data_IF_949198625770
#
_entry.id   IF_949198625770
#
_cell.length_a   1.000
_cell.length_b   1.000
_cell.length_c   1.000
_cell.angle_alpha   90.00
_cell.angle_beta   90.00
_cell.angle_gamma   90.00
#
_symmetry.space_group_name_H-M   'P 1'
#
loop_
_entity.id
_entity.type
_entity.pdbx_description
1 polymer ?
#
# COMPACT_ATOMS: atom_id res chain seq x y z
N UNK A 1 8.23 -7.60 -8.43
CA UNK A 1 8.16 -5.84 -8.27
C UNK A 1 6.57 -5.73 -9.02
N UNK A 2 5.59 -4.79 -8.48
CA UNK A 2 4.23 -4.78 -8.92
C UNK A 2 4.16 -3.73 -10.02
N UNK A 3 3.38 -4.65 -10.77
CA UNK A 3 3.38 -3.51 -12.19
C UNK A 3 1.33 -2.79 -12.35
N UNK A 4 1.08 -1.91 -12.08
CA UNK A 4 -0.47 -1.22 -12.56
C UNK A 4 -0.88 -0.75 -13.51
N UNK A 5 -1.36 -1.46 -14.16
CA UNK A 5 -1.83 -0.97 -15.79
C UNK A 5 -2.85 -0.06 -15.98
N UNK A 6 -3.16 1.27 -15.90
CA UNK A 6 -3.51 2.91 -16.32
C UNK A 6 -4.35 2.46 -17.30
N UNK A 7 -4.07 1.84 -18.49
CA UNK A 7 -4.71 2.17 -19.70
C UNK A 7 -6.06 1.15 -19.83
N UNK A 8 -6.31 0.37 -19.32
CA UNK A 8 -7.84 0.24 -19.06
C UNK A 8 -8.86 0.15 -18.01
N UNK A 9 -8.73 1.19 -17.14
CA UNK A 9 -9.39 1.69 -16.35
C UNK A 9 -10.52 1.76 -16.56
N UNK A 10 -11.25 1.85 -17.80
CA UNK A 10 -12.76 2.35 -18.59
C UNK A 10 -13.24 0.61 -18.50
N UNK A 11 -13.62 0.15 -17.84
CA UNK A 11 -14.96 -0.95 -17.43
C UNK A 11 -14.44 -2.19 -17.25
N UNK A 12 -13.43 -2.46 -17.66
CA UNK A 12 -12.56 -3.70 -17.18
C UNK A 12 -11.77 -4.16 -16.35
N UNK A 13 -11.87 -3.75 -15.02
CA UNK A 13 -11.15 -3.88 -13.37
C UNK A 13 -10.20 -3.29 -13.47
N UNK A 14 -9.13 -2.84 -11.88
CA UNK A 14 -8.38 -3.37 -12.23
C UNK A 14 -6.89 -3.92 -12.40
N UNK A 15 -6.09 -3.85 -13.43
CA UNK A 15 -5.11 -4.92 -13.54
C UNK A 15 -3.76 -4.96 -12.85
N UNK A 16 -4.05 -5.85 -11.86
CA UNK A 16 -2.17 -5.64 -11.15
C UNK A 16 -1.79 -7.31 -11.98
N UNK A 17 -0.65 -6.94 -12.17
CA UNK A 17 0.57 -7.80 -12.81
C UNK A 17 1.59 -7.94 -11.33
N UNK A 18 2.13 -9.15 -11.18
CA UNK A 18 3.25 -9.02 -10.29
C UNK A 18 4.40 -10.32 -10.81
N UNK A 19 5.71 -9.60 -11.19
CA UNK A 19 6.74 -9.76 -11.52
C UNK A 19 7.04 -11.69 -10.90
N UNK A 20 7.45 -12.19 -11.22
CA UNK A 20 7.80 -14.12 -10.52
C UNK A 20 9.64 -13.87 -9.92
N UNK A 21 9.71 -13.21 -9.88
CA UNK A 21 11.36 -12.41 -9.33
C UNK A 21 10.99 -12.04 -7.68
N UNK A 22 11.61 -13.39 -6.86
CA UNK A 22 11.31 -13.28 -5.19
C UNK A 22 13.22 -12.23 -5.21
N UNK A 23 13.12 -11.16 -4.58
CA UNK A 23 14.06 -10.50 -3.98
C UNK A 23 14.70 -10.95 -3.01
N UNK A 24 15.52 -11.26 -2.57
CA UNK A 24 16.59 -11.48 -1.45
C UNK A 24 17.02 -9.73 -0.63
N UNK A 25 16.99 -9.84 0.43
CA UNK A 25 17.16 -8.38 1.27
C UNK A 25 17.85 -7.32 1.04
N UNK A 26 19.42 -8.62 0.63
CA UNK A 26 20.69 -7.25 0.26
C UNK A 26 20.64 -6.82 -1.39
N UNK A 27 19.44 -7.72 -2.17
CA UNK A 27 19.25 -7.28 -3.69
C UNK A 27 18.28 -6.40 -3.69
N UNK A 28 17.23 -6.77 -2.64
CA UNK A 28 16.36 -5.14 -2.73
C UNK A 28 16.88 -4.08 -2.09
N UNK A 29 17.79 -4.12 -1.20
CA UNK A 29 18.67 -2.95 -1.11
C UNK A 29 19.93 -1.79 -2.00
N UNK A 30 20.00 -3.07 -2.89
CA UNK A 30 21.15 -2.88 -4.10
C UNK A 30 19.87 -2.52 -5.75
N UNK A 31 18.84 -2.72 -5.71
CA UNK A 31 17.97 -2.36 -6.13
C UNK A 31 17.04 -0.95 -5.95
N UNK A 32 16.83 -0.72 -4.26
CA UNK A 32 16.99 0.70 -4.29
C UNK A 32 17.85 1.83 -4.66
N UNK A 33 19.21 1.13 -4.02
CA UNK A 33 20.39 2.04 -4.83
C UNK A 33 19.83 2.35 -5.99
N UNK A 34 19.68 1.79 -6.84
CA UNK A 34 20.15 1.46 -8.39
C UNK A 34 18.86 2.89 -8.52
N UNK A 35 17.63 1.81 -8.19
CA UNK A 35 16.13 2.91 -8.44
C UNK A 35 16.55 4.59 -8.23
N UNK A 36 17.25 4.81 -6.93
CA UNK A 36 17.45 6.04 -6.61
C UNK A 36 18.73 6.60 -7.54
N UNK A 37 19.62 6.00 -7.68
CA UNK A 37 20.58 7.00 -8.17
C UNK A 37 19.99 6.94 -9.99
N UNK A 38 19.64 5.76 -10.84
CA UNK A 38 18.60 6.57 -11.69
C UNK A 38 17.55 7.32 -11.68
N UNK A 39 16.52 7.57 -10.83
CA UNK A 39 16.05 8.73 -10.42
C UNK A 39 16.53 10.01 -10.49
N UNK A 40 17.92 9.75 -9.76
CA UNK A 40 18.71 11.03 -9.50
C UNK A 40 19.28 11.48 -10.62
N UNK A 41 20.01 10.55 -11.68
CA UNK A 41 20.33 11.16 -12.91
C UNK A 41 19.10 11.04 -14.08
N UNK A 42 17.90 11.20 -13.95
CA UNK A 42 16.89 11.63 -14.36
C UNK A 42 16.56 13.08 -14.20
N UNK A 43 16.64 13.09 -12.93
CA UNK A 43 16.42 14.75 -12.53
C UNK A 43 17.32 15.22 -12.66
N UNK A 44 18.86 15.22 -12.82
CA UNK A 44 19.47 16.13 -13.21
C UNK A 44 19.72 16.34 -14.93
N UNK A 45 19.13 15.38 -15.53
CA UNK A 45 18.72 15.06 -17.02
C UNK A 45 17.49 16.44 -17.11
N UNK A 46 16.51 16.27 -16.63
CA UNK A 46 15.59 16.78 -16.82
C UNK A 46 15.73 18.27 -16.36
N UNK A 47 16.79 18.44 -15.63
CA UNK A 47 16.72 19.97 -15.29
C UNK A 47 17.80 20.63 -16.74
N UNK A 48 18.24 20.25 -17.49
CA UNK A 48 19.32 20.89 -18.93
C UNK A 48 18.34 20.89 -19.79
N UNK A 49 16.85 20.33 -19.73
CA UNK A 49 16.10 20.31 -21.10
C UNK A 49 14.60 21.30 -21.14
N UNK A 50 14.73 22.39 -21.30
CA UNK A 50 13.77 23.38 -21.54
C UNK A 50 13.40 22.72 -22.80
N UNK A 51 13.03 21.79 -23.37
CA UNK A 51 11.39 22.20 -24.10
C UNK A 51 10.75 20.43 -24.21
N UNK A 52 9.24 20.23 -23.84
CA UNK A 52 7.85 19.79 -24.62
C UNK A 52 8.63 18.21 -24.40
N UNK A 53 8.55 17.50 -23.43
CA UNK A 53 8.72 16.19 -23.40
C UNK A 53 9.01 15.63 -22.17
N UNK A 54 7.96 15.89 -20.53
CA UNK A 54 8.24 15.49 -19.42
C UNK A 54 8.07 13.82 -19.63
N UNK A 55 8.86 13.31 -20.45
CA UNK A 55 8.72 11.53 -20.29
C UNK A 55 9.95 11.61 -19.77
N UNK A 56 9.27 9.79 -18.76
CA UNK A 56 10.74 9.25 -18.05
C UNK A 56 10.02 8.53 -17.08
N UNK A 57 10.71 7.69 -16.39
CA UNK A 57 10.04 7.07 -14.56
C UNK A 57 10.37 8.27 -13.32
N UNK A 58 9.52 8.76 -13.13
CA UNK A 58 9.15 10.00 -11.78
C UNK A 58 8.99 8.93 -11.08
N UNK A 59 9.44 8.72 -9.94
CA UNK A 59 9.05 8.39 -8.36
C UNK A 59 7.87 9.30 -8.33
N UNK A 60 6.78 8.94 -7.74
CA UNK A 60 5.72 9.57 -7.19
C UNK A 60 5.72 10.05 -5.66
N UNK A 61 5.90 8.83 -4.88
CA UNK A 61 6.12 8.52 -3.81
C UNK A 61 6.80 7.66 -3.06
N UNK A 62 7.82 7.68 -2.12
CA UNK A 62 8.17 6.56 -1.33
C UNK A 62 6.75 5.94 -0.08
N UNK A 63 6.64 4.60 0.11
CA UNK A 63 5.90 3.88 0.49
C UNK A 63 5.88 2.82 1.38
N UNK A 64 5.77 2.49 2.53
CA UNK A 64 5.91 1.57 3.20
C UNK A 64 4.85 0.36 3.25
N UNK A 65 3.96 0.38 2.69
CA UNK A 65 2.89 -0.76 2.53
C UNK A 65 1.81 -0.06 1.47
N UNK A 66 0.76 -1.06 0.36
CA UNK A 66 -0.08 -0.48 0.15
C UNK A 66 -1.07 -0.67 1.57
N UNK A 67 -2.13 0.26 1.34
CA UNK A 67 -3.26 0.33 2.02
C UNK A 67 -4.62 -0.95 1.52
N UNK A 68 -4.75 -0.28 0.08
CA UNK A 68 -5.34 -0.79 -1.16
C UNK A 68 -5.76 -0.07 -2.08
N UNK A 69 -7.17 -0.59 -2.50
CA UNK A 69 -7.27 -0.13 -3.51
C UNK A 69 -8.93 0.29 -4.10
N UNK A 70 -8.85 1.56 -3.92
CA UNK A 70 -10.65 1.84 -4.35
C UNK A 70 -11.06 2.50 -5.47
N UNK A 71 -12.35 2.26 -5.69
CA UNK A 71 -13.12 3.10 -6.93
C UNK A 71 -14.33 4.05 -6.13
N UNK A 72 -14.40 4.99 -6.82
CA UNK A 72 -15.07 5.76 -6.45
C UNK A 72 -16.47 5.32 -7.62
N UNK A 73 -16.77 6.43 -8.58
CA UNK A 73 -17.47 6.43 -9.23
C UNK A 73 -16.90 6.14 -10.81
N UNK A 74 -15.71 6.67 -10.91
CA UNK A 74 -15.00 6.33 -12.36
C UNK A 74 -13.53 6.31 -12.41
N UNK A 75 -12.86 6.57 -11.20
CA UNK A 75 -11.40 6.28 -11.17
C UNK A 75 -11.19 5.32 -9.47
N UNK A 76 -10.38 4.81 -9.95
CA UNK A 76 -9.21 4.05 -9.13
C UNK A 76 -8.35 4.75 -8.60
N UNK A 77 -8.14 4.85 -7.25
CA UNK A 77 -7.30 5.42 -6.11
C UNK A 77 -6.80 4.07 -5.97
N UNK A 78 -4.90 4.36 -5.94
CA UNK A 78 -4.37 3.80 -4.43
C UNK A 78 -4.14 4.52 -3.47
N UNK A 79 -4.12 3.47 -2.32
CA UNK A 79 -3.85 4.24 -1.02
C UNK A 79 -2.55 3.59 -0.16
N UNK A 80 -1.50 4.95 0.26
CA UNK A 80 -0.08 4.17 0.08
C UNK A 80 0.30 4.71 1.69
N UNK A 81 0.70 3.66 2.31
CA UNK A 81 1.31 4.23 3.57
C UNK A 81 2.52 4.87 3.14
N UNK A 82 2.84 6.26 3.97
CA UNK A 82 3.83 6.82 3.53
C UNK A 82 4.59 7.06 5.10
N UNK A 83 4.22 7.14 6.04
CA UNK A 83 5.01 7.10 7.07
C UNK A 83 4.07 6.07 8.42
N UNK A 84 5.06 5.73 8.85
CA UNK A 84 4.85 4.54 9.72
C UNK A 84 5.34 4.90 11.20
N UNK A 85 5.38 4.34 12.73
CA UNK A 85 5.82 4.36 14.08
C UNK A 85 5.86 2.75 14.54
N UNK A 86 7.73 2.50 14.95
CA UNK A 86 6.87 1.11 15.84
C UNK A 86 7.08 1.74 16.90
N UNK A 87 5.47 1.21 17.28
CA UNK A 87 4.85 0.96 18.74
C UNK A 87 4.85 -0.41 19.59
N UNK A 88 5.06 -0.98 18.76
CA UNK A 88 5.47 -2.01 20.06
C UNK A 88 6.32 -3.78 19.34
N UNK A 89 6.98 -4.82 20.32
CA UNK A 89 7.18 -5.38 20.11
C UNK A 89 6.32 -6.88 20.44
N UNK A 90 6.10 -7.53 19.92
CA UNK A 90 5.50 -9.28 20.42
C UNK A 90 6.28 -9.86 19.78
N UNK A 91 7.21 -10.60 20.95
CA UNK A 91 7.79 -11.82 20.04
C UNK A 91 8.78 -11.78 19.36
N UNK A 92 9.25 -10.39 19.10
CA UNK A 92 10.36 -10.41 17.80
C UNK A 92 9.75 -9.70 16.90
N UNK A 93 8.27 -9.69 16.56
CA UNK A 93 7.31 -9.18 15.87
C UNK A 93 7.16 -7.60 16.09
N UNK A 94 7.68 -6.44 15.75
CA UNK A 94 7.28 -5.44 15.68
C UNK A 94 6.53 -4.95 15.03
N UNK A 95 4.98 -4.26 15.88
CA UNK A 95 4.07 -3.64 15.28
C UNK A 95 4.29 -2.06 14.83
N UNK A 96 3.75 -1.92 13.62
CA UNK A 96 3.47 -0.39 13.62
C UNK A 96 2.15 -0.03 13.20
N UNK A 97 2.45 1.70 13.51
CA UNK A 97 1.39 2.58 13.72
C UNK A 97 1.58 3.40 12.72
N UNK A 98 0.16 3.74 11.92
CA UNK A 98 0.55 4.36 10.46
C UNK A 98 0.30 5.97 10.88
N UNK A 99 1.51 6.66 10.60
CA UNK A 99 1.24 8.10 10.62
C UNK A 99 0.71 8.85 9.26
N UNK A 100 1.21 8.38 8.40
CA UNK A 100 0.78 8.99 7.22
C UNK A 100 0.53 8.08 5.89
N UNK A 101 -0.54 8.90 5.10
CA UNK A 101 -1.11 7.96 4.02
C UNK A 101 -1.12 9.48 2.79
N UNK A 102 -0.98 8.47 1.44
CA UNK A 102 -0.87 9.43 -0.02
C UNK A 102 -1.80 8.94 -0.39
N UNK A 103 -2.72 8.97 -0.96
CA UNK A 103 -3.97 8.89 -2.13
C UNK A 103 -4.01 9.40 -3.43
N UNK A 104 -3.48 8.19 -4.92
CA UNK A 104 -2.66 8.90 -5.56
C UNK A 104 -3.94 8.15 -6.69
N UNK A 105 -4.14 9.03 -7.91
CA UNK A 105 -5.19 8.48 -8.56
C UNK A 105 -4.56 7.53 -9.89
N UNK A 106 -5.55 6.33 -10.47
CA UNK A 106 -4.82 5.61 -11.32
C UNK A 106 -4.76 5.86 -12.28
N UNK A 107 -6.41 6.52 -12.82
CA UNK A 107 -6.59 6.89 -13.97
C UNK A 107 -6.16 7.66 -15.26
N UNK A 108 -5.89 7.56 -16.12
CA UNK A 108 -5.10 8.49 -17.07
C UNK A 108 -5.97 9.55 -17.29
N UNK A 109 -5.41 10.64 -17.50
CA UNK A 109 -6.42 11.32 -17.83
C UNK A 109 -6.94 11.82 -19.39
N UNK A 110 -8.67 11.21 -19.12
CA UNK A 110 -9.01 11.06 -20.67
C UNK A 110 -9.25 12.14 -21.18
N UNK A 111 -9.19 13.07 -20.78
CA UNK A 111 -10.01 14.61 -21.27
C UNK A 111 -11.16 14.69 -20.80
N UNK A 112 -11.97 13.64 -20.42
CA UNK A 112 -13.17 13.96 -19.89
C UNK A 112 -13.67 14.81 -18.82
N UNK A 113 -14.83 15.20 -18.22
CA UNK A 113 -14.56 15.98 -16.94
C UNK A 113 -15.11 14.83 -16.34
N UNK A 114 -14.25 14.87 -14.75
CA UNK A 114 -14.39 13.90 -13.66
C UNK A 114 -15.67 14.21 -13.49
N UNK A 115 -16.66 12.85 -12.82
CA UNK A 115 -17.40 12.58 -12.60
C UNK A 115 -18.32 14.17 -11.32
N UNK A 116 -19.31 15.09 -11.19
CA UNK A 116 -19.28 16.12 -10.64
C UNK A 116 -19.07 15.66 -9.11
N UNK A 117 -19.74 14.61 -8.77
CA UNK A 117 -19.72 13.51 -7.39
C UNK A 117 -18.78 13.04 -6.58
N UNK A 118 -17.58 13.06 -7.90
CA UNK A 118 -16.16 12.11 -7.42
C UNK A 118 -15.46 12.83 -6.50
N UNK A 119 -15.42 14.18 -6.65
CA UNK A 119 -14.45 14.93 -5.32
C UNK A 119 -15.18 14.95 -3.76
N UNK A 120 -16.88 14.85 -3.84
CA UNK A 120 -17.55 14.84 -2.82
C UNK A 120 -17.13 13.15 -2.01
N UNK A 121 -17.27 12.04 -2.72
CA UNK A 121 -16.75 11.05 -2.24
C UNK A 121 -15.10 10.94 -1.80
N UNK A 122 -14.40 11.33 -2.52
CA UNK A 122 -13.05 11.64 -1.84
C UNK A 122 -12.57 12.38 -0.52
N UNK A 123 -13.85 13.52 -0.40
CA UNK A 123 -13.81 14.36 0.62
C UNK A 123 -14.30 13.24 1.68
N UNK A 124 -15.46 12.67 1.64
CA UNK A 124 -15.79 11.87 2.65
C UNK A 124 -14.90 10.53 3.40
N UNK A 125 -13.92 10.18 2.13
CA UNK A 125 -13.29 8.69 2.51
C UNK A 125 -11.99 9.30 2.91
N UNK A 126 -11.46 10.69 2.64
CA UNK A 126 -10.49 11.53 3.66
C UNK A 126 -10.88 12.05 5.09
N UNK A 127 -12.13 12.59 5.24
CA UNK A 127 -12.80 12.28 6.94
C UNK A 127 -12.34 10.90 7.44
N UNK A 128 -11.97 9.52 7.14
CA UNK A 128 -11.16 8.45 8.06
C UNK A 128 -9.60 8.90 8.36
N UNK A 129 -9.70 9.44 9.23
CA UNK A 129 -7.94 9.71 10.02
C UNK A 129 -7.48 8.37 10.06
N UNK A 130 -6.76 7.86 9.16
CA UNK A 130 -5.93 6.43 8.93
C UNK A 130 -4.31 6.99 9.67
N UNK A 131 -4.23 7.76 10.03
CA UNK A 131 -3.39 8.29 11.17
C UNK A 131 -3.65 8.32 12.47
N UNK A 132 -4.24 8.28 12.91
CA UNK A 132 -5.10 8.03 14.13
C UNK A 132 -5.17 6.65 14.90
N UNK A 133 -5.58 5.71 14.39
CA UNK A 133 -5.90 4.68 15.35
C UNK A 133 -5.46 3.66 14.22
N UNK A 134 -4.57 3.27 13.45
CA UNK A 134 -4.31 2.09 12.63
C UNK A 134 -2.86 1.89 12.94
N UNK A 135 -3.07 0.31 12.63
CA UNK A 135 -1.96 -0.72 13.15
C UNK A 135 -2.21 -1.98 11.52
N UNK A 136 -0.70 -2.03 11.85
CA UNK A 136 -0.23 -3.40 10.73
C UNK A 136 1.54 -3.94 11.18
N UNK A 137 1.45 -5.09 11.14
CA UNK A 137 3.04 -6.00 11.02
C UNK A 137 3.07 -6.63 9.93
N UNK A 138 4.37 -6.19 9.37
CA UNK A 138 4.72 -7.29 8.24
C UNK A 138 4.85 -8.57 8.38
N UNK A 139 5.53 -9.18 9.72
CA UNK A 139 5.38 -10.32 9.50
C UNK A 139 4.85 -11.24 10.98
N UNK A 140 3.58 -10.42 11.25
CA UNK A 140 2.33 -10.67 12.29
C UNK A 140 1.12 -10.99 11.91
N UNK A 141 0.61 -11.97 12.23
CA UNK A 141 -0.60 -11.03 12.01
C UNK A 141 -1.70 -10.66 13.18
N UNK A 142 -1.80 -9.64 13.05
CA UNK A 142 -2.65 -8.41 13.85
C UNK A 142 -4.57 -8.89 13.64
N UNK A 143 -4.51 -9.70 13.51
CA UNK A 143 -6.13 -9.96 13.27
C UNK A 143 -6.52 -10.93 14.29
N UNK A 144 -5.62 -11.44 15.19
CA UNK A 144 -5.36 -12.39 15.65
C UNK A 144 -5.04 -12.49 16.91
N UNK A 145 -5.49 -12.77 18.30
CA UNK A 145 -5.00 -13.13 19.19
C UNK A 145 -3.88 -13.78 19.38
N UNK A 146 -2.85 -13.43 20.31
CA UNK A 146 -2.04 -14.08 21.00
C UNK A 146 -1.86 -15.52 21.48
N UNK A 147 -3.07 -15.80 21.87
CA UNK A 147 -3.47 -17.00 22.55
C UNK A 147 -4.33 -17.85 21.44
N UNK A 148 -5.02 -17.36 20.45
CA UNK A 148 -5.08 -18.29 19.49
C UNK A 148 -3.86 -18.46 18.63
N UNK A 149 -3.17 -17.89 18.09
CA UNK A 149 -1.65 -17.98 17.40
C UNK A 149 -0.99 -19.23 18.42
N UNK A 150 -1.09 -19.32 19.56
CA UNK A 150 -0.17 -20.13 20.53
C UNK A 150 -1.09 -21.57 20.20
N UNK A 151 -1.80 -21.41 20.04
CA UNK A 151 -2.47 -22.92 20.08
C UNK A 151 -2.57 -23.71 18.72
N UNK A 152 -2.47 -22.31 17.68
CA UNK A 152 -2.58 -23.20 16.38
C UNK A 152 -1.15 -22.69 15.70
N UNK A 153 -0.05 -22.96 16.33
CA UNK A 153 1.19 -23.05 15.86
C UNK A 153 2.33 -24.61 16.08
N UNK A 154 1.37 -25.24 15.71
CA UNK A 154 1.97 -26.79 15.68
C UNK A 154 0.87 -27.09 13.98
N UNK A 155 -0.20 -26.13 13.42
CA UNK A 155 -1.39 -26.71 12.82
C UNK A 155 -0.82 -26.40 11.21
N UNK A 156 -1.93 -26.25 10.48
CA UNK A 156 -2.17 -25.27 9.13
C UNK A 156 -2.54 -23.86 9.48
N UNK A 157 -1.92 -22.82 9.20
CA UNK A 157 -1.96 -21.25 9.90
C UNK A 157 -3.64 -21.16 9.29
N UNK A 158 -4.54 -20.69 10.13
CA UNK A 158 -5.82 -20.35 10.66
C UNK A 158 -5.80 -19.30 9.15
N UNK A 159 -7.13 -18.89 8.75
CA UNK A 159 -6.95 -18.05 8.13
C UNK A 159 -7.33 -16.32 8.86
N UNK A 160 -6.96 -15.28 8.51
CA UNK A 160 -7.14 -14.32 9.38
C UNK A 160 -8.71 -13.60 10.17
N UNK A 161 -8.64 -13.67 10.92
CA UNK A 161 -9.99 -12.93 11.33
C UNK A 161 -10.60 -11.94 10.60
N UNK A 162 -11.52 -11.94 9.51
CA UNK A 162 -11.88 -10.69 9.08
C UNK A 162 -12.41 -9.91 9.39
N UNK A 163 -13.16 -10.19 10.80
CA UNK A 163 -13.96 -9.33 11.75
C UNK A 163 -12.67 -8.21 11.74
N UNK A 164 -11.63 -8.43 12.24
CA UNK A 164 -10.61 -6.98 12.46
C UNK A 164 -9.97 -6.21 11.58
N UNK A 165 -9.84 -7.23 10.42
CA UNK A 165 -9.29 -6.72 8.84
C UNK A 165 -10.18 -4.75 8.22
N UNK A 166 -9.80 -4.11 8.61
CA UNK A 166 -10.01 -3.51 8.29
C UNK A 166 -10.37 -2.91 6.65
N UNK A 167 -9.42 -3.06 6.02
CA UNK A 167 -9.11 -2.85 4.53
C UNK A 167 -9.47 -3.89 3.75
N UNK A 168 -9.83 -5.11 4.44
CA UNK A 168 -10.91 -5.46 3.62
C UNK A 168 -11.35 -5.77 2.05
N UNK A 169 -11.97 -5.05 2.26
CA UNK A 169 -12.73 -3.97 1.06
C UNK A 169 -11.11 -3.62 -0.29
N UNK A 170 -10.45 -2.79 0.44
CA UNK A 170 -9.59 -2.12 -0.38
C UNK A 170 -8.42 -3.19 -0.66
N UNK A 171 -8.59 -4.85 -0.50
CA UNK A 171 -7.57 -5.35 -0.91
C UNK A 171 -8.30 -6.13 -1.51
N UNK A 172 -9.81 -6.46 -1.59
CA UNK A 172 -10.50 -7.12 -2.64
C UNK A 172 -9.91 -7.24 -4.22
N UNK A 173 -9.02 -6.36 -4.76
CA UNK A 173 -8.46 -6.31 -6.42
C UNK A 173 -6.98 -7.18 -5.92
N UNK A 174 -6.60 -6.87 -5.24
CA UNK A 174 -4.89 -7.65 -4.68
C UNK A 174 -5.82 -9.43 -4.57
N UNK A 175 -6.22 -9.48 -3.93
CA UNK A 175 -6.48 -10.75 -2.94
C UNK A 175 -6.90 -11.65 -4.60
N UNK A 176 -5.88 -12.60 -4.73
CA UNK A 176 -5.57 -13.83 -5.59
C UNK A 176 -5.00 -13.44 -6.55
N UNK A 177 -4.90 -12.14 -7.12
CA UNK A 177 -4.13 -12.23 -7.93
C UNK A 177 -2.18 -11.90 -7.97
N UNK A 178 -1.82 -11.52 -6.83
CA UNK A 178 -0.54 -11.17 -6.09
C UNK A 178 -0.19 -12.00 -4.80
N UNK A 179 0.90 -12.49 -5.20
CA UNK A 179 1.55 -13.15 -3.40
C UNK A 179 1.26 -12.08 -2.27
N UNK A 180 1.05 -13.23 -1.52
CA UNK A 180 0.57 -12.37 0.32
C UNK A 180 1.59 -11.95 0.68
N UNK A 181 2.71 -11.19 0.41
CA UNK A 181 3.69 -10.57 0.90
C UNK A 181 3.42 -8.80 0.65
N UNK A 182 2.83 -8.48 -0.80
CA UNK A 182 1.77 -7.34 -0.84
C UNK A 182 0.74 -7.36 -0.07
N UNK A 183 -0.38 -8.72 0.59
CA UNK A 183 -1.04 -7.96 1.46
C UNK A 183 -1.21 -7.59 2.52
N UNK A 184 -1.18 -6.70 3.52
CA UNK A 184 -0.77 -5.86 4.36
C UNK A 184 -2.46 -5.78 4.98
N UNK A 185 -2.77 -6.63 5.89
CA UNK A 185 -3.57 -6.34 7.04
C UNK A 185 -3.79 -5.48 7.59
N UNK A 186 -4.13 -3.99 8.02
CA UNK A 186 -4.83 -3.36 8.97
C UNK A 186 -5.76 -3.56 10.21
N UNK A 187 -5.45 -3.37 11.37
CA UNK A 187 -6.75 -3.39 12.52
C UNK A 187 -6.88 -2.06 13.16
N UNK A 188 -8.20 -1.23 13.18
CA UNK A 188 -8.56 -0.36 13.89
C UNK A 188 -8.24 -0.59 15.44
N UNK A 189 -7.79 0.49 16.51
CA UNK A 189 -7.92 -0.19 17.58
C UNK A 189 -6.96 0.98 18.64
N UNK A 190 -6.40 0.27 19.49
CA UNK A 190 -5.35 0.93 20.27
C UNK A 190 -4.58 0.19 20.62
N UNK A 191 -3.47 0.57 20.69
CA UNK A 191 -2.18 -0.30 20.98
C UNK A 191 -0.86 0.56 21.50
N UNK A 192 -0.54 0.06 22.80
CA UNK A 192 0.49 0.78 23.53
C UNK A 192 1.37 -0.30 24.49
N UNK A 193 2.73 -0.26 24.18
CA UNK A 193 3.78 -1.34 25.24
C UNK A 193 4.31 -0.06 25.76
N UNK A 194 4.61 -0.40 26.94
CA UNK A 194 5.83 0.02 27.97
C UNK A 194 6.32 -0.87 28.17
N UNK A 195 7.92 -0.22 28.23
CA UNK A 195 9.29 -1.24 28.24
C UNK A 195 9.40 -0.47 29.98
N UNK A 196 9.65 -1.80 30.81
CA UNK A 196 10.22 -1.39 32.41
C UNK A 196 11.96 -1.02 31.97
#
# INVERSE_FOLDING_TARGET
MLKIDRTQSGAAGLVVEEDEKEYQQNEVEEEREKVQETLTMLESTNQNFTTCYKGGLQQVAPAFGIVGFIRFLESYYIILITKRKPVANIGGHILYKIEDTAMHCLSAPTGRPAHPDESKYIKIFQNVDLSSSFYFSYSYDVTHSLQFQMRTSGGPMPPSCLRFIWNEYLLENLEGFVHSRWILHIICGFMSQISE
#
